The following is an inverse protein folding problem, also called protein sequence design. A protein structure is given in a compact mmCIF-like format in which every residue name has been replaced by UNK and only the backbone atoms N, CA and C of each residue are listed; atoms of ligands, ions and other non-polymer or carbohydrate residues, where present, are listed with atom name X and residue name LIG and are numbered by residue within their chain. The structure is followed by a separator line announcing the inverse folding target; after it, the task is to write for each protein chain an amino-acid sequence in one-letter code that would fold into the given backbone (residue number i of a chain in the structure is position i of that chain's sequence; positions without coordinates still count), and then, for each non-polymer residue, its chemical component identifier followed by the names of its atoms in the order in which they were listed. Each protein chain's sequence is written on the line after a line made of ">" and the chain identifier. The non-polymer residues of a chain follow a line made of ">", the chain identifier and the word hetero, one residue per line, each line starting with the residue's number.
data_IF_641746528817
#
_entry.id   IF_641746528817
#
_cell.length_a   1.000
_cell.length_b   1.000
_cell.length_c   1.000
_cell.angle_alpha   90.00
_cell.angle_beta   90.00
_cell.angle_gamma   90.00
#
_symmetry.space_group_name_H-M   'P 1'
#
loop_
_entity.id
_entity.type
_entity.pdbx_description
1 polymer ?
#
# COMPACT_ATOMS: atom_id res chain seq x y z
N UNK A 1 21.30 -13.78 17.45
CA UNK A 1 20.53 -14.59 16.73
C UNK A 1 20.80 -13.26 15.62
N UNK A 2 20.95 -14.31 14.18
CA UNK A 2 21.23 -13.26 13.28
C UNK A 2 19.51 -12.47 12.85
N UNK A 3 19.60 -11.17 12.73
CA UNK A 3 18.70 -9.82 12.49
C UNK A 3 17.72 -10.45 11.64
N UNK A 4 18.39 -10.73 10.37
CA UNK A 4 17.25 -11.87 9.38
C UNK A 4 16.55 -13.10 10.04
N UNK A 5 17.05 -14.22 10.86
CA UNK A 5 16.36 -14.97 11.35
C UNK A 5 14.98 -14.10 12.79
N UNK A 6 15.48 -13.13 13.59
CA UNK A 6 14.20 -12.31 14.06
C UNK A 6 13.02 -11.90 13.22
N UNK A 7 13.42 -12.00 12.08
CA UNK A 7 12.26 -11.54 10.94
C UNK A 7 11.82 -12.72 10.23
N UNK A 8 12.66 -14.09 9.85
CA UNK A 8 11.74 -15.19 9.60
C UNK A 8 12.57 -16.08 8.19
N UNK A 9 12.74 -17.28 8.29
CA UNK A 9 13.90 -17.78 7.83
C UNK A 9 13.24 -18.24 6.57
N UNK A 10 12.04 -18.60 5.94
CA UNK A 10 11.68 -18.98 5.30
C UNK A 10 11.70 -18.05 3.76
N UNK A 11 11.14 -16.93 3.69
CA UNK A 11 11.14 -16.45 2.84
C UNK A 11 12.74 -15.93 1.95
N UNK A 12 13.70 -15.61 3.62
CA UNK A 12 14.88 -15.19 3.27
C UNK A 12 15.93 -16.30 2.78
N UNK A 13 15.33 -17.70 3.02
CA UNK A 13 15.93 -18.92 2.19
C UNK A 13 15.34 -19.00 1.06
N UNK A 14 14.65 -18.98 0.25
CA UNK A 14 14.19 -19.01 -1.11
C UNK A 14 14.58 -17.64 -1.51
N UNK A 15 14.99 -16.71 -1.15
CA UNK A 15 15.51 -15.60 -2.12
C UNK A 15 17.14 -15.73 -2.09
N UNK A 16 17.39 -15.94 -0.93
CA UNK A 16 18.97 -16.34 -1.34
C UNK A 16 19.71 -17.38 -2.23
N UNK A 17 18.52 -18.56 -1.95
CA UNK A 17 18.72 -19.65 -3.25
C UNK A 17 18.68 -19.58 -4.39
N UNK A 18 17.72 -18.39 -4.34
CA UNK A 18 17.35 -17.26 -6.15
C UNK A 18 18.79 -16.32 -6.20
N UNK A 19 19.00 -15.99 -5.82
CA UNK A 19 20.42 -15.11 -5.60
C UNK A 19 21.49 -15.91 -6.30
N UNK A 20 21.52 -16.89 -5.23
CA UNK A 20 22.70 -17.97 -5.27
C UNK A 20 23.10 -18.33 -6.50
N UNK A 21 21.85 -18.80 -7.28
CA UNK A 21 21.78 -19.24 -8.79
C UNK A 21 21.94 -17.71 -10.13
N UNK A 22 21.19 -16.82 -9.54
CA UNK A 22 21.48 -15.73 -10.63
C UNK A 22 23.45 -15.44 -10.76
N UNK A 23 23.39 -14.87 -9.00
CA UNK A 23 24.93 -14.20 -9.19
C UNK A 23 25.50 -13.99 -7.50
N UNK A 24 26.30 -15.27 -7.45
CA UNK A 24 26.89 -15.04 -5.75
C UNK A 24 27.43 -13.34 -5.73
N UNK A 25 27.93 -12.93 -6.61
CA UNK A 25 28.82 -11.51 -6.15
C UNK A 25 27.48 -10.59 -6.36
N UNK A 26 26.04 -10.58 -6.67
CA UNK A 26 24.84 -9.92 -6.39
C UNK A 26 24.63 -10.48 -4.97
N UNK A 27 24.04 -11.73 -4.37
CA UNK A 27 23.51 -11.93 -3.36
C UNK A 27 24.74 -11.28 -2.79
N UNK A 28 25.65 -11.41 -2.52
CA UNK A 28 26.89 -10.58 -1.38
C UNK A 28 26.65 -9.00 -1.49
N UNK A 29 26.02 -8.47 -2.10
CA UNK A 29 25.87 -6.87 -2.54
C UNK A 29 24.71 -7.01 -1.99
N UNK A 30 23.68 -7.93 -2.28
CA UNK A 30 22.06 -7.09 -1.92
C UNK A 30 21.79 -7.71 -0.24
N UNK A 31 22.49 -8.71 0.30
CA UNK A 31 22.43 -9.84 1.02
C UNK A 31 23.66 -9.17 2.49
N UNK A 32 24.45 -9.30 2.39
CA UNK A 32 25.81 -8.61 2.84
C UNK A 32 25.55 -7.16 3.02
N UNK A 33 25.54 -6.98 1.73
CA UNK A 33 26.17 -4.65 1.96
C UNK A 33 24.88 -4.22 1.97
N UNK A 34 23.71 -4.39 1.35
CA UNK A 34 22.69 -3.57 1.80
C UNK A 34 21.91 -3.70 2.76
N UNK A 35 21.30 -5.12 2.77
CA UNK A 35 20.07 -5.79 3.43
C UNK A 35 20.35 -6.09 5.14
N UNK A 36 21.69 -6.64 5.24
CA UNK A 36 21.88 -7.35 6.91
C UNK A 36 22.24 -5.45 7.32
N UNK A 37 22.99 -5.16 6.62
CA UNK A 37 24.05 -3.86 7.40
C UNK A 37 22.77 -2.76 7.86
N UNK A 38 21.99 -2.68 6.33
CA UNK A 38 20.68 -1.54 7.09
C UNK A 38 20.18 -1.71 8.55
N UNK A 39 19.66 -3.14 8.41
CA UNK A 39 18.48 -3.78 9.27
C UNK A 39 19.23 -3.43 10.74
N UNK A 40 20.46 -3.83 10.77
CA UNK A 40 21.53 -4.37 11.96
C UNK A 40 22.01 -2.67 12.69
N UNK A 41 21.50 -1.81 11.77
CA UNK A 41 22.26 -0.30 12.31
C UNK A 41 21.00 0.21 13.57
N UNK A 42 21.79 0.44 14.84
CA UNK A 42 21.13 0.43 16.47
C UNK A 42 20.39 1.68 16.51
N UNK A 43 20.02 2.49 15.62
CA UNK A 43 19.82 3.88 15.88
C UNK A 43 17.79 3.62 15.66
N UNK A 44 17.54 2.67 15.38
CA UNK A 44 15.78 2.23 14.90
C UNK A 44 15.74 0.45 15.19
N UNK A 45 15.08 0.73 15.97
CA UNK A 45 14.63 -0.89 16.65
C UNK A 45 14.55 -1.66 15.52
N UNK A 46 14.26 -2.59 15.25
CA UNK A 46 13.62 -3.91 14.15
C UNK A 46 12.42 -4.08 14.40
N UNK A 47 11.65 -3.87 15.04
CA UNK A 47 10.14 -3.22 15.33
C UNK A 47 9.68 -2.47 14.43
N UNK A 48 10.14 -1.26 14.70
CA UNK A 48 9.84 0.06 13.82
C UNK A 48 10.56 0.17 12.57
N UNK A 49 11.62 -0.50 12.35
CA UNK A 49 12.25 -1.30 10.69
C UNK A 49 10.75 -2.11 9.96
N UNK A 50 10.67 -3.10 10.47
CA UNK A 50 9.61 -3.95 9.85
C UNK A 50 8.14 -3.20 9.87
N UNK A 51 7.80 -2.52 10.95
CA UNK A 51 6.10 -1.39 10.70
C UNK A 51 6.53 -0.54 9.68
N UNK A 52 7.61 0.22 9.45
CA UNK A 52 7.54 1.18 8.43
C UNK A 52 7.84 -0.01 6.98
N UNK A 53 8.41 -0.94 6.76
CA UNK A 53 8.58 -2.00 5.93
C UNK A 53 7.48 -2.02 5.27
N UNK A 54 6.74 -2.60 6.38
CA UNK A 54 4.94 -3.42 5.41
C UNK A 54 4.24 -2.08 5.38
N UNK A 55 4.58 -0.88 5.64
CA UNK A 55 3.82 0.24 5.69
C UNK A 55 4.20 1.10 4.33
N UNK A 56 5.15 0.56 3.46
CA UNK A 56 6.06 0.24 1.66
C UNK A 56 5.36 -0.61 0.91
N UNK A 57 6.01 -1.81 1.41
CA UNK A 57 5.93 -2.52 0.45
C UNK A 57 3.78 -3.05 0.06
N UNK A 58 2.98 -2.47 1.21
CA UNK A 58 1.70 -2.37 1.09
C UNK A 58 1.58 -0.86 0.48
N UNK A 59 1.80 0.05 0.76
CA UNK A 59 2.07 0.86 -0.79
C UNK A 59 1.93 0.92 -1.63
N UNK A 60 3.02 0.03 -2.22
CA UNK A 60 4.00 -0.85 -3.46
C UNK A 60 2.98 -1.41 -4.34
N UNK A 61 2.19 -1.97 -3.54
CA UNK A 61 0.95 -2.95 -4.12
C UNK A 61 1.45 -3.95 -5.35
N UNK A 62 3.06 -4.36 -5.33
CA UNK A 62 3.28 -4.87 -6.06
C UNK A 62 4.49 -6.50 -5.95
N UNK A 63 4.50 -5.83 -4.38
CA UNK A 63 5.72 -6.91 -3.62
C UNK A 63 5.39 -7.85 -2.26
N UNK A 64 4.31 -8.71 -3.22
CA UNK A 64 3.37 -9.46 -2.16
C UNK A 64 4.41 -10.99 -1.18
N UNK A 65 5.40 -11.33 -1.79
CA UNK A 65 6.14 -11.88 -1.18
C UNK A 65 7.11 -11.21 -0.44
N UNK A 66 7.39 -10.23 -0.64
CA UNK A 66 8.52 -9.64 0.57
C UNK A 66 7.54 -8.88 1.76
N UNK A 67 5.94 -8.37 1.00
CA UNK A 67 4.97 -7.83 2.14
C UNK A 67 4.84 -8.76 3.06
N UNK A 68 4.31 -10.29 2.78
CA UNK A 68 3.92 -11.24 3.46
C UNK A 68 5.17 -11.72 4.62
N UNK A 69 6.40 -11.87 3.97
CA UNK A 69 7.96 -12.01 4.41
C UNK A 69 7.76 -11.00 5.82
N UNK A 70 7.88 -9.50 5.56
CA UNK A 70 7.70 -8.38 6.31
C UNK A 70 6.71 -8.65 7.46
N UNK A 71 5.22 -9.01 7.05
CA UNK A 71 4.22 -8.82 7.70
C UNK A 71 4.78 -9.87 8.54
N UNK A 72 4.92 -11.07 8.46
CA UNK A 72 6.00 -11.94 9.70
C UNK A 72 6.47 -11.65 10.44
N UNK A 73 7.22 -10.94 9.75
CA UNK A 73 8.50 -9.94 10.50
C UNK A 73 7.85 -9.19 11.72
N UNK A 74 7.02 -8.35 11.54
CA UNK A 74 6.29 -7.77 12.25
C UNK A 74 6.12 -8.74 13.59
N UNK A 75 4.88 -9.61 13.07
CA UNK A 75 4.35 -10.13 14.36
C UNK A 75 5.75 -10.77 15.06
N UNK A 76 6.69 -11.22 14.75
CA UNK A 76 8.16 -12.15 15.39
C UNK A 76 8.52 -11.26 16.19
N UNK A 77 8.58 -9.72 15.62
CA UNK A 77 8.81 -9.01 16.61
C UNK A 77 7.89 -8.08 17.88
N UNK A 78 7.30 -8.54 17.78
CA UNK A 78 6.31 -8.49 19.04
C UNK A 78 4.94 -7.67 18.58
N UNK A 79 4.65 -7.02 17.57
CA UNK A 79 3.22 -6.52 17.35
C UNK A 79 2.24 -7.79 17.23
N UNK A 80 1.23 -7.12 17.86
CA UNK A 80 -0.25 -7.18 17.74
C UNK A 80 -0.44 -7.58 16.41
N UNK A 81 -1.39 -9.05 15.70
CA UNK A 81 -1.78 -8.99 15.04
C UNK A 81 -2.66 -7.71 13.80
N UNK A 82 -3.52 -7.12 14.58
CA UNK A 82 -4.72 -5.95 14.64
C UNK A 82 -3.55 -4.73 13.94
N UNK A 83 -2.43 -4.27 14.90
CA UNK A 83 -1.51 -3.89 14.45
C UNK A 83 -0.71 -3.48 12.91
N UNK A 84 -0.48 -4.95 12.45
CA UNK A 84 0.01 -5.61 11.13
C UNK A 84 -1.52 -5.07 10.44
N UNK A 85 -2.15 -5.45 10.54
CA UNK A 85 -3.50 -5.24 10.18
C UNK A 85 -3.84 -3.46 10.05
N UNK A 86 -3.76 -2.30 10.88
CA UNK A 86 -4.05 -1.42 10.56
C UNK A 86 -3.08 -0.31 9.74
N UNK A 87 -1.60 -1.18 10.14
CA UNK A 87 -0.57 -0.50 8.97
C UNK A 87 -0.78 -0.66 7.37
N UNK A 88 -1.86 -1.67 7.04
CA UNK A 88 -1.87 -1.86 6.17
C UNK A 88 -3.64 -1.45 5.85
N UNK A 89 -4.09 -1.12 6.29
CA UNK A 89 -5.21 -0.53 6.25
C UNK A 89 -5.29 0.84 6.19
N UNK A 90 -4.11 1.48 6.84
CA UNK A 90 -3.80 3.17 6.89
C UNK A 90 -3.51 3.54 5.16
N UNK A 91 -3.30 2.55 4.54
CA UNK A 91 -2.79 2.86 3.15
C UNK A 91 -4.28 3.13 2.29
N UNK A 92 -5.61 2.51 2.78
CA UNK A 92 -6.88 3.06 2.12
C UNK A 92 -6.82 4.28 1.72
N UNK A 93 -6.36 5.17 2.68
CA UNK A 93 -6.64 6.61 2.93
C UNK A 93 -5.68 7.60 2.10
N UNK A 94 -4.26 6.56 1.94
CA UNK A 94 -3.49 7.33 1.13
C UNK A 94 -3.19 6.93 -0.32
N UNK A 95 -3.10 5.42 -0.70
CA UNK A 95 -2.94 4.77 -1.66
C UNK A 95 -4.39 4.31 -2.25
N UNK A 96 -5.28 4.44 -1.72
CA UNK A 96 -6.70 4.15 -2.39
C UNK A 96 -7.36 2.94 -1.56
N UNK A 97 -8.24 2.43 -1.80
CA UNK A 97 -9.32 1.09 -1.77
C UNK A 97 -8.23 -0.27 -2.40
N UNK A 98 -7.90 -0.11 -3.92
CA UNK A 98 -7.58 -1.50 -4.67
C UNK A 98 -5.73 -1.33 -3.74
N UNK A 99 -5.65 -0.71 -3.49
CA UNK A 99 -4.07 -1.28 -2.38
C UNK A 99 -4.52 -1.75 -1.22
N UNK A 100 -4.68 -0.69 -0.41
CA UNK A 100 -5.22 -1.63 0.75
C UNK A 100 -5.98 -3.18 0.86
N UNK A 101 -6.54 -3.47 -0.05
CA UNK A 101 -7.84 -4.57 -0.34
C UNK A 101 -6.33 -5.67 -1.06
N UNK A 102 -5.60 -5.22 -1.56
CA UNK A 102 -4.38 -6.27 -2.41
C UNK A 102 -3.96 -6.70 -0.80
N UNK A 103 -3.12 -5.58 -0.40
CA UNK A 103 -2.57 -6.04 1.03
C UNK A 103 -2.99 -6.60 2.02
N UNK A 104 -4.49 -6.08 2.66
CA UNK A 104 -5.71 -6.75 3.21
C UNK A 104 -5.70 -8.28 2.91
N UNK A 105 -5.40 -8.61 1.94
CA UNK A 105 -5.62 -9.94 1.44
C UNK A 105 -4.67 -11.27 1.45
N UNK A 106 -2.86 -10.39 1.61
CA UNK A 106 -1.57 -11.30 1.64
C UNK A 106 -1.82 -11.19 3.42
N UNK A 107 -2.01 -10.35 3.87
CA UNK A 107 -2.17 -10.32 5.20
C UNK A 107 -2.85 -11.40 6.15
N UNK A 108 -4.20 -12.02 5.17
CA UNK A 108 -5.24 -12.65 5.70
C UNK A 108 -4.85 -14.06 5.83
N UNK A 109 -3.84 -14.35 4.24
CA UNK A 109 -3.50 -15.00 3.69
C UNK A 109 -2.50 -15.86 4.87
N UNK A 110 -1.62 -14.51 5.39
CA UNK A 110 0.10 -14.80 6.21
C UNK A 110 -1.48 -15.40 7.94
N UNK A 111 -2.05 -14.79 8.12
CA UNK A 111 -2.53 -14.78 9.58
C UNK A 111 -3.38 -16.39 9.72
N UNK A 112 -3.71 -17.07 8.31
CA UNK A 112 -4.22 -18.66 8.02
C UNK A 112 -3.22 -19.22 8.09
N UNK A 113 -2.43 -18.75 7.38
CA UNK A 113 -0.84 -19.58 7.30
C UNK A 113 -0.40 -20.02 8.57
N UNK A 114 -0.76 -19.11 9.56
CA UNK A 114 0.12 -19.37 10.99
C UNK A 114 -1.10 -19.58 11.89
N UNK A 115 -2.02 -19.71 11.32
CA UNK A 115 -3.32 -20.55 12.41
C UNK A 115 -3.47 -19.18 14.11
N UNK A 116 -3.74 -17.86 13.30
CA UNK A 116 -3.88 -16.88 14.18
C UNK A 116 -5.28 -15.82 13.79
N UNK A 117 -5.93 -16.37 14.79
CA UNK A 117 -7.36 -16.19 15.02
C UNK A 117 -7.68 -14.41 15.33
N UNK A 118 -8.28 -13.76 14.75
CA UNK A 118 -8.53 -11.85 14.68
C UNK A 118 -9.60 -11.62 14.86
N UNK A 119 -10.62 -13.17 14.64
CA UNK A 119 -12.08 -13.02 15.23
C UNK A 119 -13.07 -12.79 13.71
N UNK A 120 -14.24 -11.78 14.05
CA UNK A 120 -15.35 -11.74 12.94
C UNK A 120 -14.31 -10.92 11.94
N UNK A 121 -13.36 -10.82 11.85
CA UNK A 121 -12.48 -9.36 10.79
C UNK A 121 -12.03 -9.85 9.88
N UNK A 122 -11.44 -11.19 9.81
CA UNK A 122 -10.76 -12.75 8.73
C UNK A 122 -11.84 -12.41 7.64
N UNK A 123 -13.29 -12.98 7.95
CA UNK A 123 -14.06 -13.10 7.37
C UNK A 123 -14.99 -12.19 6.24
N UNK A 124 -14.88 -10.80 7.00
CA UNK A 124 -15.44 -9.89 6.39
C UNK A 124 -14.58 -9.42 5.52
N UNK A 125 -13.03 -9.20 5.50
CA UNK A 125 -12.13 -8.72 4.49
C UNK A 125 -11.68 -9.60 3.46
N UNK A 126 -11.90 -11.30 3.62
CA UNK A 126 -12.21 -12.18 2.66
C UNK A 126 -13.08 -11.69 1.65
N UNK A 127 -14.04 -10.97 1.48
CA UNK A 127 -14.62 -11.01 0.78
C UNK A 127 -14.77 -9.63 -0.17
N UNK A 128 -14.76 -9.53 -1.35
CA UNK A 128 -14.21 -8.17 -1.89
C UNK A 128 -15.37 -6.94 -1.41
N UNK A 129 -16.58 -6.91 -1.68
CA UNK A 129 -17.96 -6.11 -1.16
C UNK A 129 -17.92 -6.02 0.13
N UNK A 130 -17.42 -6.95 0.58
CA UNK A 130 -17.44 -7.14 2.40
C UNK A 130 -16.32 -6.23 3.15
N UNK A 131 -15.27 -6.78 2.26
CA UNK A 131 -14.12 -5.68 2.68
C UNK A 131 -13.94 -4.62 2.70
N UNK A 132 -14.72 -3.39 1.42
CA UNK A 132 -14.98 -2.65 1.21
C UNK A 132 -15.86 -1.34 2.23
N UNK A 133 -17.05 -2.53 2.69
CA UNK A 133 -18.05 -1.91 3.32
C UNK A 133 -17.12 -1.78 4.63
N UNK A 134 -16.50 -2.66 4.88
CA UNK A 134 -15.63 -2.92 6.30
C UNK A 134 -14.68 -1.74 6.35
N UNK A 135 -14.11 -1.51 5.32
CA UNK A 135 -12.85 -0.29 5.18
C UNK A 135 -13.98 0.80 4.88
N UNK A 136 -14.77 1.11 4.70
CA UNK A 136 -15.45 2.49 4.85
C UNK A 136 -16.16 2.59 6.30
N UNK A 137 -16.47 1.82 7.05
CA UNK A 137 -17.11 1.46 8.56
C UNK A 137 -15.97 1.72 9.69
N UNK A 138 -14.80 0.81 8.86
CA UNK A 138 -13.28 1.38 9.85
C UNK A 138 -12.66 2.65 9.44
N UNK A 139 -12.55 3.73 8.38
CA UNK A 139 -12.68 4.66 8.64
C UNK A 139 -13.34 5.53 9.74
N UNK A 140 -14.09 5.57 10.10
CA UNK A 140 -14.70 5.96 11.14
C UNK A 140 -13.90 5.66 12.75
N UNK A 141 -13.62 4.33 12.77
CA UNK A 141 -12.71 3.88 14.29
C UNK A 141 -11.57 3.04 13.88
N UNK A 142 -10.39 3.33 13.54
CA UNK A 142 -9.37 2.52 13.43
C UNK A 142 -9.22 1.54 14.46
N UNK A 143 -8.46 0.55 14.39
CA UNK A 143 -7.87 -0.72 15.00
C UNK A 143 -7.68 -0.30 16.35
N UNK A 144 -7.19 0.59 16.48
CA UNK A 144 -6.05 1.46 18.07
C UNK A 144 -5.37 0.50 18.13
N UNK A 145 -4.93 -0.10 17.57
CA UNK A 145 -4.05 -0.93 17.86
C UNK A 145 -2.42 -0.42 17.46
N UNK A 146 -2.08 0.61 16.69
CA UNK A 146 -0.78 1.35 16.90
C UNK A 146 -0.90 2.86 17.87
N UNK A 147 -0.04 3.14 18.73
CA UNK A 147 0.11 4.12 19.36
C UNK A 147 0.13 5.72 18.54
N UNK A 148 -0.43 6.74 19.03
CA UNK A 148 -0.12 7.74 18.05
C UNK A 148 1.01 8.06 17.46
N UNK A 149 2.07 8.05 17.75
CA UNK A 149 3.55 7.96 17.28
C UNK A 149 3.97 6.85 16.60
N UNK A 150 3.19 5.36 16.56
CA UNK A 150 3.61 4.65 16.06
C UNK A 150 2.92 4.95 14.49
N UNK A 151 2.15 5.32 14.41
CA UNK A 151 1.10 5.55 13.63
C UNK A 151 1.15 6.57 12.33
N UNK A 152 2.23 7.53 13.06
CA UNK A 152 2.62 8.85 12.36
C UNK A 152 3.72 7.97 11.29
N UNK A 153 4.55 7.50 11.98
CA UNK A 153 5.48 6.68 11.55
C UNK A 153 5.49 5.84 10.47
N UNK A 154 4.56 5.04 10.35
CA UNK A 154 3.78 4.34 9.31
C UNK A 154 3.23 5.36 8.07
N UNK A 155 2.39 6.14 8.69
CA UNK A 155 1.88 7.42 7.57
C UNK A 155 3.07 8.11 6.74
N UNK A 156 4.25 8.28 7.53
CA UNK A 156 5.19 9.18 7.08
C UNK A 156 6.40 8.06 5.62
N UNK A 157 5.84 6.59 6.07
CA UNK A 157 6.57 5.93 5.25
C UNK A 157 5.85 5.18 4.43
N UNK A 158 4.39 5.38 3.95
CA UNK A 158 3.40 5.59 3.04
C UNK A 158 3.68 6.75 2.43
N UNK A 159 3.68 7.69 2.90
CA UNK A 159 2.88 9.13 1.86
C UNK A 159 4.72 9.10 1.19
N UNK A 160 5.56 8.52 1.53
CA UNK A 160 7.19 8.24 0.99
C UNK A 160 7.36 7.62 -0.40
N UNK A 161 6.22 6.50 -0.07
CA UNK A 161 6.49 5.62 -0.98
C UNK A 161 5.51 6.01 -1.99
N UNK A 162 4.86 7.26 -2.00
CA UNK A 162 3.77 7.21 -3.37
C UNK A 162 4.20 8.43 -4.52
N UNK A 163 5.45 8.26 -3.97
CA UNK A 163 6.13 9.15 -5.09
C UNK A 163 5.72 10.84 -5.87
N UNK A 164 6.63 11.67 -5.18
CA UNK A 164 6.33 12.80 -6.11
C UNK A 164 4.82 13.72 -4.75
N UNK A 165 5.38 13.30 -3.41
CA UNK A 165 4.32 13.89 -2.63
C UNK A 165 5.01 14.59 -1.74
N UNK A 166 5.90 15.62 -2.22
CA UNK A 166 7.04 16.58 -0.93
C UNK A 166 6.40 17.25 0.24
N UNK A 167 5.03 17.95 -0.27
CA UNK A 167 4.50 18.76 0.47
C UNK A 167 3.56 17.96 1.90
N UNK A 168 3.56 17.00 1.19
CA UNK A 168 2.56 15.75 2.43
C UNK A 168 3.93 15.27 3.33
N UNK A 169 5.01 14.80 2.47
CA UNK A 169 6.73 14.82 3.12
C UNK A 169 6.68 15.45 3.68
N UNK A 170 6.69 16.88 3.91
CA UNK A 170 7.32 17.64 4.95
C UNK A 170 5.90 18.17 6.23
N UNK A 171 4.98 17.88 6.00
CA UNK A 171 3.96 17.12 6.83
C UNK A 171 3.93 16.33 7.75
N UNK A 172 4.28 15.72 7.19
CA UNK A 172 4.47 13.86 8.13
C UNK A 172 5.27 14.05 8.68
N UNK A 173 6.86 14.64 7.85
CA UNK A 173 7.81 14.37 9.11
C UNK A 173 7.83 15.50 10.29
N UNK A 174 7.22 16.26 9.77
CA UNK A 174 7.20 17.44 10.97
C UNK A 174 6.41 17.19 11.94
N UNK A 175 5.28 16.53 11.78
CA UNK A 175 4.76 15.74 13.21
C UNK A 175 4.82 14.92 13.42
N UNK A 176 5.83 14.20 12.76
CA UNK A 176 6.79 12.48 13.20
C UNK A 176 8.10 13.58 14.69
N UNK A 177 8.39 14.70 14.48
CA UNK A 177 9.35 15.08 15.24
C UNK A 177 8.42 15.65 16.72
N UNK A 178 7.52 16.54 15.98
CA UNK A 178 5.92 16.63 17.33
C UNK A 178 6.01 15.32 18.21
N UNK A 179 5.57 14.63 17.74
CA UNK A 179 5.05 13.09 18.30
C UNK A 179 6.37 12.65 19.23
N UNK A 180 7.61 13.02 18.82
CA UNK A 180 9.09 12.32 20.04
C UNK A 180 9.60 11.56 19.02
N UNK A 181 9.73 11.80 17.73
CA UNK A 181 10.65 11.30 16.82
C UNK A 181 11.78 11.60 16.52
N UNK A 182 12.84 11.11 16.67
CA UNK A 182 14.09 11.81 16.50
C UNK A 182 14.84 12.09 15.49
N UNK A 183 15.78 12.82 14.55
CA UNK A 183 16.22 12.96 14.23
C UNK A 183 16.75 12.07 13.78
N UNK A 184 17.53 11.23 14.22
CA UNK A 184 18.65 10.25 14.20
C UNK A 184 17.77 8.55 14.00
N UNK A 185 16.56 8.53 14.55
CA UNK A 185 15.45 7.68 14.48
C UNK A 185 15.05 7.78 12.80
N UNK A 186 14.48 8.89 12.57
CA UNK A 186 13.88 9.60 10.96
C UNK A 186 15.03 9.57 9.97
N UNK A 187 16.41 9.56 10.70
CA UNK A 187 17.56 9.18 9.32
C UNK A 187 17.51 7.38 9.12
N UNK A 188 17.35 6.99 10.19
CA UNK A 188 17.43 5.62 9.97
C UNK A 188 15.96 4.61 8.86
N UNK A 189 14.61 5.75 9.54
CA UNK A 189 13.53 5.67 8.02
C UNK A 189 13.97 5.69 6.85
N UNK A 190 14.77 6.43 6.41
CA UNK A 190 15.32 7.11 5.28
C UNK A 190 16.31 6.13 4.58
N UNK A 191 17.33 6.16 5.55
CA UNK A 191 17.69 4.82 5.07
C UNK A 191 17.49 3.41 4.84
N UNK A 192 16.33 3.18 5.71
CA UNK A 192 16.08 1.52 5.42
C UNK A 192 15.18 1.83 4.37
N UNK A 193 14.42 2.86 3.83
CA UNK A 193 13.86 2.86 2.94
C UNK A 193 14.39 2.61 1.19
N UNK A 194 15.76 2.95 1.32
CA UNK A 194 17.15 3.14 0.08
C UNK A 194 16.18 1.87 -0.39
N UNK A 195 16.14 0.33 0.12
CA UNK A 195 16.47 -0.83 0.60
C UNK A 195 15.25 -1.26 -0.60
N UNK A 196 14.16 -0.79 -0.46
CA UNK A 196 12.66 -0.82 -0.57
C UNK A 196 12.06 -0.29 -1.80
N UNK A 197 12.70 1.36 -1.69
CA UNK A 197 11.99 2.09 -2.93
C UNK A 197 13.32 2.83 -3.48
N UNK A 198 14.41 2.57 -3.50
CA UNK A 198 15.60 2.90 -3.87
C UNK A 198 15.94 4.36 -3.62
N UNK A 199 17.22 4.70 -4.35
CA UNK A 199 17.95 6.18 -3.98
C UNK A 199 17.33 7.37 -5.17
N UNK A 200 16.90 7.13 -6.03
CA UNK A 200 16.17 7.99 -6.82
C UNK A 200 15.07 8.92 -6.10
N UNK A 201 14.49 7.57 -5.17
CA UNK A 201 12.97 8.56 -4.83
C UNK A 201 13.38 8.92 -2.88
N UNK A 202 14.58 8.31 -2.28
CA UNK A 202 15.11 8.97 -1.13
C UNK A 202 15.93 10.32 -0.98
N UNK A 203 16.85 10.30 -2.41
CA UNK A 203 17.28 11.77 -2.38
C UNK A 203 16.74 12.92 -1.43
N UNK A 204 15.47 13.38 -3.66
CA UNK A 204 14.94 14.14 -2.91
C UNK A 204 14.35 14.09 -1.18
N UNK A 205 13.98 13.63 -0.73
CA UNK A 205 12.93 13.34 0.59
C UNK A 205 14.20 13.46 1.62
N UNK A 206 15.27 12.65 1.40
CA UNK A 206 16.70 13.81 2.37
C UNK A 206 17.19 15.17 1.84
N UNK A 207 17.06 15.80 1.05
CA UNK A 207 16.82 17.38 1.60
C UNK A 207 15.51 17.75 2.19
N UNK A 208 14.60 17.20 1.93
CA UNK A 208 12.92 17.86 2.35
C UNK A 208 13.65 17.07 3.93
N UNK A 209 14.25 16.63 4.29
CA UNK A 209 14.05 16.03 6.03
C UNK A 209 15.76 17.32 6.24
N UNK A 210 16.17 17.49 5.92
CA UNK A 210 17.73 18.14 6.46
C UNK A 210 17.06 19.64 6.35
N UNK A 211 16.29 20.14 5.47
CA UNK A 211 15.27 21.44 5.59
C UNK A 211 14.72 21.32 7.36
N UNK A 212 13.44 20.56 7.18
CA UNK A 212 12.55 20.17 8.34
C UNK A 212 13.34 20.39 9.92
N UNK A 213 14.41 19.13 9.53
CA UNK A 213 15.45 19.43 11.12
C UNK A 213 16.13 20.53 11.63
N UNK A 214 16.56 21.17 10.71
CA UNK A 214 17.18 22.83 11.01
C UNK A 214 16.32 23.18 11.26
N UNK A 215 15.16 23.24 10.97
CA UNK A 215 13.72 24.49 11.17
C UNK A 215 13.25 24.04 12.49
N UNK A 216 13.10 22.51 12.98
CA UNK A 216 12.40 22.23 14.26
C UNK A 216 13.90 22.35 15.27
N UNK A 217 14.93 22.48 14.83
CA UNK A 217 16.23 22.95 15.61
C UNK A 217 16.22 23.82 16.36
N UNK A 218 15.93 25.03 14.86
CA UNK A 218 15.43 26.32 15.38
C UNK A 218 14.25 26.67 16.10
N UNK A 219 13.66 26.04 16.20
CA UNK A 219 12.08 26.63 16.91
C UNK A 219 12.56 26.04 18.37
N UNK A 220 13.34 25.03 18.37
CA UNK A 220 13.34 24.28 20.07
C UNK A 220 14.70 25.03 20.49
N UNK A 221 15.43 25.31 19.63
CA UNK A 221 16.86 26.38 20.57
C UNK A 221 16.60 27.91 21.26
N UNK A 222 15.46 28.65 19.75
CA UNK A 222 15.10 29.84 20.60
C UNK A 222 14.28 29.65 21.70
N UNK A 223 13.90 28.92 22.84
CA UNK A 223 13.50 29.31 23.82
C UNK A 223 14.44 29.49 25.12
N UNK A 224 15.29 29.66 24.98
CA UNK A 224 16.40 29.85 26.22
C UNK A 224 17.14 30.85 26.42
N UNK A 225 16.21 32.00 25.86
CA UNK A 225 17.20 33.90 25.97
C UNK A 225 15.93 34.27 26.74
N UNK A 226 15.60 34.75 27.65
CA UNK A 226 14.96 36.36 28.10
C UNK A 226 13.66 36.68 28.83
N UNK A 227 13.74 36.36 30.35
CA UNK A 227 12.46 36.87 31.50
C UNK A 227 11.06 36.73 31.46
N UNK A 228 10.28 36.31 32.25
CA UNK A 228 9.30 36.75 33.29
C UNK A 228 8.52 38.16 32.55
N UNK A 229 7.40 37.69 32.37
CA UNK A 229 6.50 38.89 33.11
C UNK A 229 5.36 38.45 33.26
N UNK A 230 4.46 38.18 34.51
CA UNK A 230 3.51 37.24 35.12
C UNK A 230 2.31 38.07 34.58
N UNK A 231 1.45 36.94 33.94
CA UNK A 231 -0.01 37.70 33.31
C UNK A 231 -0.92 36.26 33.32
N UNK A 232 -1.71 36.25 33.97
CA UNK A 232 -3.37 35.51 34.64
C UNK A 232 -4.10 35.32 33.05
N UNK A 233 -3.64 33.81 32.84
CA UNK A 233 -5.19 33.53 31.83
C UNK A 233 -4.62 32.03 32.12
N UNK A 234 -5.99 30.57 32.63
CA UNK A 234 -5.81 29.80 32.33
C UNK A 234 -6.54 30.19 30.73
N UNK A 235 -5.84 29.05 29.96
CA UNK A 235 -6.90 28.22 29.04
C UNK A 235 -5.63 26.87 28.69
N UNK A 236 -6.60 26.02 28.79
CA UNK A 236 -6.45 24.68 28.60
C UNK A 236 -6.27 24.15 27.00
N UNK A 237 -5.25 23.07 27.05
CA UNK A 237 -4.91 22.55 25.78
C UNK A 237 -6.17 22.71 24.40
N UNK A 238 -5.83 23.64 23.75
CA UNK A 238 -6.21 24.28 22.86
C UNK A 238 -5.81 23.24 21.70
N UNK A 239 -6.95 22.49 20.20
CA UNK A 239 -6.52 21.45 19.80
C UNK A 239 -5.67 21.95 18.45
N UNK A 240 -5.24 21.06 18.13
CA UNK A 240 -3.79 21.23 16.86
C UNK A 240 -4.90 21.36 15.81
N UNK A 241 -5.01 22.63 14.82
CA UNK A 241 -5.26 22.53 13.61
C UNK A 241 -5.36 21.76 12.85
N UNK A 242 -4.80 20.90 12.37
CA UNK A 242 -4.90 20.12 11.30
C UNK A 242 -5.59 18.24 10.93
N UNK A 243 -7.02 18.65 11.81
CA UNK A 243 -7.84 18.00 11.27
C UNK A 243 -8.76 18.71 11.28
N UNK A 244 -10.12 18.47 10.69
CA UNK A 244 -11.47 19.24 10.51
C UNK A 244 -11.58 18.04 11.96
N UNK A 245 -12.29 19.47 13.17
CA UNK A 245 -12.85 18.53 14.24
C UNK A 245 -14.18 17.75 13.76
N UNK A 246 -14.49 16.38 14.35
CA UNK A 246 -15.32 15.71 14.38
C UNK A 246 -15.94 16.22 15.51
N UNK A 247 -16.93 17.00 15.29
CA UNK A 247 -18.17 17.65 15.98
C UNK A 247 -18.74 16.58 15.72
N UNK A 248 -19.14 16.35 17.65
CA UNK A 248 -20.53 14.86 17.84
C UNK A 248 -21.78 15.55 17.04
N UNK A 249 -21.83 15.14 15.55
CA UNK A 249 -23.28 15.41 14.92
C UNK A 249 -22.46 14.45 13.49
N UNK A 250 -23.42 13.71 13.29
CA UNK A 250 -23.00 12.92 11.53
C UNK A 250 -22.38 13.90 11.45
N UNK A 251 -21.68 13.92 10.23
CA UNK A 251 -21.20 15.01 9.01
C UNK A 251 -22.66 14.33 7.93
N UNK A 252 -23.42 15.04 8.36
CA UNK A 252 -24.91 14.75 7.13
C UNK A 252 -23.99 14.92 6.04
N UNK A 253 -23.90 13.63 4.82
CA UNK A 253 -23.14 13.65 3.88
C UNK A 253 -23.55 14.78 3.25
N UNK A 254 -23.02 15.50 2.80
CA UNK A 254 -23.84 16.79 1.92
C UNK A 254 -25.10 16.31 0.83
N UNK A 255 -25.92 17.23 0.89
CA UNK A 255 -27.02 16.48 0.22
C UNK A 255 -26.76 16.08 -1.12
N UNK A 256 -26.01 16.79 -1.79
CA UNK A 256 -25.43 16.11 -3.30
C UNK A 256 -24.90 15.09 -3.24
N UNK A 257 -24.04 14.57 -2.51
CA UNK A 257 -23.38 13.27 -2.58
C UNK A 257 -24.26 12.20 -2.08
N UNK A 258 -25.42 12.53 -0.98
CA UNK A 258 -26.37 11.70 -0.13
C UNK A 258 -27.14 11.55 -1.88
N UNK A 259 -27.37 12.37 -2.20
CA UNK A 259 -28.17 11.93 -3.77
C UNK A 259 -27.48 11.76 -4.99
N UNK A 260 -26.34 11.50 -4.82
CA UNK A 260 -25.29 10.93 -5.88
C UNK A 260 -25.54 9.33 -5.62
N UNK A 261 -24.91 9.21 -3.95
CA UNK A 261 -25.09 7.86 -3.68
C UNK A 261 -26.71 7.10 -3.83
N UNK A 262 -27.51 7.62 -3.74
CA UNK A 262 -28.98 7.68 -4.07
C UNK A 262 -29.21 7.62 -5.34
N UNK A 263 -28.80 8.40 -5.88
CA UNK A 263 -28.63 7.87 -7.45
C UNK A 263 -28.05 6.46 -8.10
N UNK A 264 -26.95 6.61 -7.37
CA UNK A 264 -26.00 5.63 -7.60
C UNK A 264 -27.37 4.21 -7.44
N UNK A 265 -27.27 4.33 -6.15
CA UNK A 265 -28.24 2.77 -5.78
C UNK A 265 -29.38 2.88 -6.52
N UNK A 266 -30.12 3.81 -7.02
CA UNK A 266 -31.24 3.59 -8.05
C UNK A 266 -30.78 3.02 -9.74
N UNK A 267 -29.34 3.89 -9.75
CA UNK A 267 -28.72 3.34 -11.34
C UNK A 267 -28.71 1.94 -11.13
N UNK A 268 -28.34 0.97 -9.91
CA UNK A 268 -27.63 0.03 -9.97
C UNK A 268 -29.14 -1.15 -10.08
N UNK A 269 -30.39 -0.43 -9.72
CA UNK A 269 -31.42 -0.64 -10.22
C UNK A 269 -31.83 -0.76 -11.77
N UNK A 270 -31.38 0.15 -12.34
CA UNK A 270 -31.89 0.31 -14.11
C UNK A 270 -31.06 -1.08 -14.78
N UNK A 271 -32.02 -1.39 -15.75
CA UNK A 271 -30.74 -2.27 -16.83
C UNK A 271 -30.30 -1.45 -17.29
N UNK A 272 -28.60 -1.21 -17.23
CA UNK A 272 -27.46 -0.36 -17.90
C UNK A 272 -27.87 -0.90 -19.87
N UNK A 273 -27.74 -0.26 -20.47
CA UNK A 273 -27.51 0.04 -21.52
C UNK A 273 -26.14 -0.61 -21.94
N UNK A 274 -26.16 -1.92 -22.75
CA UNK A 274 -24.67 -2.07 -23.63
C UNK A 274 -23.46 -1.75 -23.68
N UNK A 275 -23.91 0.11 -24.20
CA UNK A 275 -22.37 0.53 -24.26
C UNK A 275 -22.10 1.32 -23.19
N UNK A 276 -22.79 1.71 -21.80
CA UNK A 276 -22.61 1.93 -20.60
C UNK A 276 -22.04 0.68 -19.81
N UNK A 277 -22.32 -0.26 -20.03
CA UNK A 277 -21.57 -1.48 -19.58
C UNK A 277 -19.92 -1.86 -20.43
N UNK A 278 -19.95 -1.91 -21.51
CA UNK A 278 -18.97 -1.97 -22.38
C UNK A 278 -17.72 -0.25 -22.20
N UNK A 279 -18.16 0.99 -21.46
CA UNK A 279 -17.63 1.93 -21.04
C UNK A 279 -16.59 1.53 -20.22
N UNK A 280 -17.97 1.12 -18.90
CA UNK A 280 -17.16 0.85 -17.60
C UNK A 280 -16.23 -0.12 -17.86
N UNK A 281 -16.53 -1.24 -18.10
CA UNK A 281 -15.14 -2.47 -18.54
C UNK A 281 -14.27 -2.05 -19.30
N UNK A 282 -14.25 -1.04 -20.21
CA UNK A 282 -13.23 -0.73 -21.27
C UNK A 282 -12.01 0.37 -20.27
N UNK A 283 -13.18 1.38 -19.57
CA UNK A 283 -12.60 2.02 -18.45
C UNK A 283 -11.91 1.40 -17.10
N UNK A 284 -12.03 0.68 -16.31
CA UNK A 284 -11.51 -0.71 -15.81
C UNK A 284 -10.32 -1.13 -16.42
N UNK A 285 -10.28 -1.65 -17.63
CA UNK A 285 -8.95 -1.78 -17.90
C UNK A 285 -7.97 -1.65 -18.19
N UNK A 286 -8.09 0.31 -18.69
CA UNK A 286 -7.38 1.12 -18.76
C UNK A 286 -6.69 1.65 -17.23
N UNK A 287 -7.75 1.82 -16.55
CA UNK A 287 -7.30 2.21 -14.94
C UNK A 287 -6.20 1.30 -13.93
N UNK A 288 -6.90 0.01 -14.32
CA UNK A 288 -6.02 -1.35 -13.96
C UNK A 288 -4.49 -1.25 -14.73
N UNK A 289 -4.61 -1.23 -15.35
CA UNK A 289 -3.53 -0.55 -16.66
C UNK A 289 -2.70 0.38 -16.36
N UNK A 290 -3.30 1.44 -15.71
CA UNK A 290 -1.90 2.62 -15.39
C UNK A 290 -1.67 2.07 -13.97
N UNK A 291 -2.30 1.30 -13.26
CA UNK A 291 -2.23 0.74 -12.10
C UNK A 291 -1.22 -0.98 -11.94
N UNK A 292 -0.89 -0.78 -13.34
CA UNK A 292 -0.31 -2.19 -13.31
C UNK A 292 1.03 -2.89 -12.26
N UNK A 293 1.61 -1.69 -10.91
CA UNK A 293 2.32 -1.65 -10.01
C UNK A 293 1.71 -2.39 -8.73
N UNK A 294 0.31 -2.30 -8.71
CA UNK A 294 -1.08 -2.15 -7.96
C UNK A 294 -1.80 -3.18 -8.65
N UNK A 295 -2.04 -3.48 -9.56
CA UNK A 295 -3.15 -4.07 -9.96
C UNK A 295 -3.15 -5.49 -10.02
N UNK A 296 -4.65 -6.37 -9.57
CA UNK A 296 -4.61 -7.70 -9.21
C UNK A 296 -5.03 -8.45 -10.94
N UNK A 297 -3.59 -9.11 -11.41
CA UNK A 297 -3.70 -9.86 -12.65
C UNK A 297 -5.27 -10.44 -12.93
N UNK A 298 -5.87 -10.66 -12.14
CA UNK A 298 -7.20 -11.59 -11.98
C UNK A 298 -8.37 -10.57 -11.82
N UNK A 299 -8.12 -9.39 -11.39
CA UNK A 299 -9.17 -8.22 -11.66
C UNK A 299 -9.35 -7.76 -13.01
N UNK A 300 -8.14 -7.72 -13.54
CA UNK A 300 -7.93 -7.06 -15.08
C UNK A 300 -8.50 -7.89 -15.55
N UNK A 301 -8.15 -9.20 -15.35
CA UNK A 301 -8.47 -10.68 -16.47
C UNK A 301 -10.12 -10.42 -16.47
N UNK A 302 -11.01 -10.32 -15.48
CA UNK A 302 -12.24 -10.24 -14.84
C UNK A 302 -13.15 -9.48 -15.88
N UNK A 303 -12.14 -8.25 -15.68
CA UNK A 303 -13.13 -7.23 -16.80
C UNK A 303 -12.90 -7.37 -17.94
N UNK A 304 -11.67 -7.77 -18.73
CA UNK A 304 -11.55 -8.28 -20.01
C UNK A 304 -12.49 -9.10 -20.63
N UNK A 305 -12.46 -10.33 -19.59
CA UNK A 305 -13.65 -11.24 -19.80
C UNK A 305 -15.19 -10.78 -19.96
N UNK A 306 -15.42 -9.85 -19.01
CA UNK A 306 -17.11 -9.31 -19.02
C UNK A 306 -17.32 -8.49 -20.32
N UNK A 307 -16.24 -7.52 -20.43
CA UNK A 307 -15.79 -6.92 -21.42
C UNK A 307 -16.08 -7.45 -22.60
N UNK A 308 -16.09 -8.58 -23.26
CA UNK A 308 -16.32 -9.53 -24.49
C UNK A 308 -17.58 -10.36 -23.98
N UNK A 309 -18.11 -10.55 -23.35
CA UNK A 309 -19.57 -10.95 -23.12
C UNK A 309 -20.34 -9.38 -23.29
N UNK A 310 -19.90 -8.59 -22.84
CA UNK A 310 -20.89 -7.39 -23.67
C UNK A 310 -20.33 -6.91 -24.56
N UNK A 311 -19.79 -7.95 -25.54
CA UNK A 311 -19.73 -7.91 -27.12
C UNK A 311 -18.73 -6.52 -27.50
N UNK A 312 -17.71 -6.59 -26.30
CA UNK A 312 -16.99 -5.54 -27.05
C UNK A 312 -15.39 -6.08 -27.69
N UNK A 313 -14.74 -5.73 -28.53
CA UNK A 313 -13.91 -6.62 -29.19
C UNK A 313 -12.86 -6.70 -28.69
N UNK A 314 -11.83 -7.66 -29.32
CA UNK A 314 -10.73 -7.94 -28.68
C UNK A 314 -9.51 -6.33 -28.93
N UNK A 315 -9.69 -5.64 -30.04
CA UNK A 315 -9.62 -4.02 -30.78
C UNK A 315 -9.73 -3.62 -29.98
N UNK A 316 -11.22 -3.37 -29.16
CA UNK A 316 -11.28 -2.09 -28.66
C UNK A 316 -10.56 -2.04 -26.90
N UNK A 317 -10.44 -3.50 -26.51
CA UNK A 317 -9.57 -3.65 -25.29
C UNK A 317 -8.06 -3.46 -25.48
N UNK A 318 -7.28 -3.58 -26.66
CA UNK A 318 -6.12 -3.67 -26.67
C UNK A 318 -6.18 -2.04 -27.24
N UNK A 319 -7.07 -1.45 -27.20
CA UNK A 319 -6.86 0.21 -28.06
C UNK A 319 -7.14 0.38 -26.21
N UNK A 320 -8.09 0.34 -25.19
CA UNK A 320 -7.98 0.81 -24.14
C UNK A 320 -6.57 0.64 -23.21
N UNK A 321 -6.11 -0.47 -23.86
CA UNK A 321 -4.51 -0.76 -22.94
C UNK A 321 -3.22 0.12 -23.41
N UNK A 322 -3.68 -0.34 -24.59
CA UNK A 322 -2.53 0.93 -25.70
C UNK A 322 -2.28 2.34 -25.46
N UNK A 323 -3.82 2.95 -25.06
CA UNK A 323 -4.20 4.27 -24.76
C UNK A 323 -3.35 4.60 -23.40
N UNK A 324 -3.67 3.62 -22.50
CA UNK A 324 -2.70 3.82 -21.50
C UNK A 324 -1.26 4.30 -21.05
N UNK A 325 -0.67 3.95 -22.53
CA UNK A 325 0.53 4.33 -22.65
C UNK A 325 1.39 5.25 -22.12
N UNK A 326 0.71 6.53 -22.49
CA UNK A 326 1.56 8.16 -22.03
C UNK A 326 1.06 7.86 -20.72
N UNK A 327 0.56 7.20 -19.55
CA UNK A 327 0.14 7.53 -18.41
C UNK A 327 0.37 6.10 -17.59
N UNK A 328 0.74 5.01 -17.82
CA UNK A 328 0.95 3.93 -17.45
C UNK A 328 2.55 3.59 -17.72
N UNK A 329 3.07 3.95 -18.81
CA UNK A 329 4.38 3.52 -19.53
C UNK A 329 4.11 1.89 -19.69
N UNK A 330 5.81 1.50 -20.41
CA UNK A 330 5.82 0.44 -21.43
C UNK A 330 5.79 -0.95 -20.52
N UNK A 331 6.27 -0.84 -19.85
CA UNK A 331 6.13 -2.14 -18.55
C UNK A 331 5.01 -2.49 -18.79
N UNK A 332 3.92 -1.94 -17.83
CA UNK A 332 2.79 -1.61 -17.49
C UNK A 332 1.30 -2.07 -18.91
N UNK A 333 1.46 -1.48 -19.68
CA UNK A 333 0.90 -1.60 -21.06
C UNK A 333 1.43 -3.02 -21.56
N UNK A 334 2.36 -3.48 -21.24
CA UNK A 334 3.23 -5.35 -21.71
C UNK A 334 2.44 -6.12 -20.71
N UNK A 335 2.72 -5.97 -19.46
CA UNK A 335 1.94 -6.93 -18.98
C UNK A 335 0.19 -6.82 -18.59
N UNK A 336 0.06 -5.89 -19.14
CA UNK A 336 -1.71 -5.75 -19.53
C UNK A 336 -2.01 -6.36 -20.53
N UNK A 337 -1.28 -6.25 -22.19
CA UNK A 337 -1.28 -7.15 -23.13
C UNK A 337 -1.12 -8.47 -22.78
N UNK A 338 -0.18 -8.89 -22.11
CA UNK A 338 -0.30 -10.21 -21.71
C UNK A 338 -1.15 -11.37 -20.70
N UNK A 339 -1.74 -10.20 -19.88
CA UNK A 339 -3.02 -10.42 -19.55
C UNK A 339 -4.34 -10.69 -20.56
N UNK A 340 -4.36 -9.75 -21.34
CA UNK A 340 -5.29 -9.78 -22.19
C UNK A 340 -5.07 -11.08 -23.42
N UNK A 341 -3.84 -10.86 -23.41
CA UNK A 341 -3.64 -12.54 -24.49
C UNK A 341 -4.33 -13.73 -23.92
N UNK A 342 -3.99 -14.11 -22.62
CA UNK A 342 -4.11 -15.18 -21.81
C UNK A 342 -5.89 -15.47 -21.75
N UNK A 343 -6.70 -14.17 -21.69
CA UNK A 343 -7.76 -13.87 -21.90
C UNK A 343 -8.89 -14.32 -23.14
N UNK A 344 -7.90 -13.56 -24.13
CA UNK A 344 -8.13 -14.07 -25.62
C UNK A 344 -8.17 -15.35 -25.79
N UNK A 345 -7.12 -16.54 -25.41
CA UNK A 345 -7.32 -17.53 -25.55
C UNK A 345 -8.12 -18.48 -24.72
N UNK A 346 -8.55 -18.27 -23.88
CA UNK A 346 -9.18 -18.89 -23.07
C UNK A 346 -11.07 -19.16 -23.09
N UNK A 347 -11.05 -18.04 -24.12
CA UNK A 347 -12.75 -17.85 -24.99
C UNK A 347 -12.58 -18.53 -26.12
N UNK A 348 -11.64 -18.69 -26.35
CA UNK A 348 -11.81 -19.45 -28.37
C UNK A 348 -11.62 -20.91 -27.77
N UNK A 349 -13.44 -21.35 -28.56
CA UNK A 349 -13.18 -23.14 -28.34
C UNK A 349 -12.68 -23.82 -29.31
N UNK A 350 -11.88 -23.50 -30.29
CA UNK A 350 -10.92 -24.00 -31.03
C UNK A 350 -9.52 -24.45 -30.58
N UNK A 351 -9.15 -24.15 -29.10
CA UNK A 351 -8.05 -24.22 -28.60
C UNK A 351 -8.12 -25.60 -27.48
N UNK A 352 -9.40 -25.76 -27.33
CA UNK A 352 -9.86 -27.06 -26.61
C UNK A 352 -9.83 -28.52 -27.45
N UNK A 353 -9.71 -28.44 -28.49
CA UNK A 353 -9.15 -29.19 -29.61
C UNK A 353 -8.14 -30.15 -29.90
N UNK A 354 -7.29 -29.29 -29.69
CA UNK A 354 -5.97 -29.40 -29.86
C UNK A 354 -5.23 -30.40 -28.30
N UNK A 355 -5.34 -30.39 -27.54
CA UNK A 355 -4.97 -31.07 -26.80
C UNK A 355 -5.92 -32.97 -26.32
N UNK A 356 -7.17 -32.81 -27.20
CA UNK A 356 -7.58 -33.80 -27.16
C UNK A 356 -6.98 -34.79 -28.28
N UNK A 357 -6.05 -34.20 -29.46
CA UNK A 357 -5.69 -35.37 -30.58
C UNK A 357 -4.38 -35.14 -30.47
N UNK A 358 -3.48 -35.12 -29.16
CA UNK A 358 -1.93 -35.62 -28.60
C UNK A 358 -2.35 -36.88 -27.99
N UNK A 359 -3.02 -37.33 -26.93
CA UNK A 359 -2.98 -37.96 -26.50
C UNK A 359 -4.10 -39.81 -27.15
N UNK A 360 -4.32 -39.32 -28.41
CA UNK A 360 -4.89 -40.56 -29.15
C UNK A 360 -3.94 -41.23 -30.21
N UNK A 361 -2.41 -41.06 -30.59
CA UNK A 361 -1.41 -41.35 -30.70
C UNK A 361 -0.26 -41.59 -30.49
N UNK A 362 -0.14 -41.79 -29.32
CA UNK A 362 0.96 -42.19 -28.36
C UNK A 362 0.97 -43.25 -27.91
#
# INVERSE_FOLDING_TARGET
>A
MSVIHAIGDEGFNSLSAALDRLDPDFKRLLVEGAYADIIARPNLSLKYRELVTVAVLATMGNADSALKYHAGGMLNTGWAPQAVLETVFDTLYYAGVPVATAGIRHLVALLRERDIDIGRDVDRLGRYESATAHMLERRQRPFDALTPKERRLATLAIVIARENRHDEVRVHLNACLHVGWTRSELTEVLIQLTGYIGWPLILPVSRIALDIFDEFAATQGGATVGQADASTGRNALERDPCMPEASAGRPEMPAAIAGCLDRMADAASRVESVEHVKARHLTAIACLTCLARNADADALATHIVDARLSGTSQHEIVDAIVGALPHAGVLAVQWALAVASRSFASTDPHAAREHDNVEASG
#
